data_IF_999170044243
#
_entry.id   IF_999170044243
#
_cell.length_a   1.000
_cell.length_b   1.000
_cell.length_c   1.000
_cell.angle_alpha   90.00
_cell.angle_beta   90.00
_cell.angle_gamma   90.00
#
_symmetry.space_group_name_H-M   'P 1'
#
loop_
_entity.id
_entity.type
_entity.pdbx_description
1 polymer ?
#
# COMPACT_ATOMS: atom_id res chain seq x y z
N UNK A 1 -73.46 53.47 46.84
CA UNK A 1 -74.11 51.98 47.25
C UNK A 1 -73.53 50.92 46.23
N UNK A 2 -72.65 49.94 46.40
CA UNK A 2 -72.53 48.57 45.93
C UNK A 2 -72.18 48.55 44.65
N UNK A 3 -71.10 47.67 43.93
CA UNK A 3 -71.01 46.64 43.13
C UNK A 3 -70.45 47.37 41.74
N UNK A 4 -69.81 46.20 41.04
CA UNK A 4 -69.03 45.35 41.33
C UNK A 4 -68.45 44.89 40.09
N UNK A 5 -67.44 44.25 40.57
CA UNK A 5 -66.60 43.77 38.73
C UNK A 5 -66.87 42.17 38.12
N UNK A 6 -66.87 41.58 37.37
CA UNK A 6 -66.46 40.91 36.97
C UNK A 6 -67.00 40.80 34.96
N UNK A 7 -66.48 40.12 34.12
CA UNK A 7 -65.10 39.25 34.25
C UNK A 7 -64.82 38.20 33.57
N UNK A 8 -63.95 38.52 32.13
CA UNK A 8 -63.99 38.05 30.65
C UNK A 8 -63.48 37.03 31.22
N UNK A 9 -63.60 35.70 30.53
CA UNK A 9 -63.51 34.16 30.30
C UNK A 9 -62.37 34.75 29.20
N UNK A 10 -61.32 33.69 29.60
CA UNK A 10 -59.58 33.72 28.56
C UNK A 10 -59.82 32.14 29.07
N UNK A 11 -59.79 31.19 27.47
CA UNK A 11 -59.18 29.98 27.75
C UNK A 11 -57.32 30.38 27.54
N UNK A 12 -56.98 28.73 28.84
CA UNK A 12 -55.59 29.13 28.56
C UNK A 12 -56.17 27.74 28.45
N UNK A 13 -55.10 27.36 27.08
CA UNK A 13 -54.17 25.89 26.84
C UNK A 13 -53.01 26.00 27.17
N UNK A 14 -52.69 24.75 27.72
CA UNK A 14 -51.66 24.45 28.48
C UNK A 14 -50.41 24.56 27.68
N UNK A 15 -49.29 25.46 27.74
CA UNK A 15 -48.06 25.14 27.24
C UNK A 15 -47.61 23.66 27.65
N UNK A 16 -46.69 23.06 25.83
CA UNK A 16 -46.31 22.26 25.70
C UNK A 16 -44.96 22.65 26.42
N UNK A 17 -44.18 21.88 27.48
CA UNK A 17 -42.89 21.26 27.36
C UNK A 17 -42.14 21.25 25.98
N UNK A 18 -40.81 21.85 26.06
CA UNK A 18 -40.15 21.45 25.08
C UNK A 18 -39.81 20.33 24.73
N UNK A 19 -39.81 19.49 23.62
CA UNK A 19 -39.34 17.83 23.45
C UNK A 19 -37.88 17.84 23.56
N UNK A 20 -37.31 16.81 24.22
CA UNK A 20 -35.46 16.38 24.13
C UNK A 20 -35.28 16.05 23.14
N UNK A 21 -34.62 17.53 22.09
CA UNK A 21 -33.61 17.51 21.29
C UNK A 21 -32.51 17.71 21.75
N UNK A 22 -31.98 16.77 22.20
CA UNK A 22 -30.98 17.63 23.49
C UNK A 22 -30.04 16.24 23.89
N UNK A 23 -30.10 15.12 23.38
CA UNK A 23 -29.21 14.41 24.13
C UNK A 23 -27.66 14.05 23.81
N UNK A 24 -28.17 13.88 22.20
CA UNK A 24 -27.15 13.49 21.49
C UNK A 24 -26.26 14.50 20.91
N UNK A 25 -26.81 15.62 20.59
CA UNK A 25 -25.49 17.07 20.42
C UNK A 25 -25.08 17.37 21.76
N UNK A 26 -25.60 17.06 22.92
CA UNK A 26 -24.86 17.80 24.39
C UNK A 26 -23.94 17.21 24.46
N UNK A 27 -23.71 15.74 24.65
CA UNK A 27 -23.01 14.34 24.72
C UNK A 27 -21.12 14.81 23.10
N UNK A 28 -21.96 14.82 22.52
CA UNK A 28 -20.61 15.58 21.16
C UNK A 28 -19.75 16.49 22.23
N UNK A 29 -20.61 17.72 22.39
CA UNK A 29 -20.20 18.77 22.58
C UNK A 29 -20.10 18.81 23.93
N UNK A 30 -20.11 18.12 24.74
CA UNK A 30 -19.41 17.85 26.23
C UNK A 30 -17.77 16.86 25.88
N UNK A 31 -17.71 16.32 24.73
CA UNK A 31 -16.19 15.20 24.65
C UNK A 31 -15.75 16.85 24.17
N UNK A 32 -16.03 17.57 22.66
CA UNK A 32 -15.19 18.31 21.93
C UNK A 32 -14.50 19.22 23.51
N UNK A 33 -15.49 19.58 24.12
CA UNK A 33 -14.92 20.49 25.54
C UNK A 33 -13.84 20.48 26.56
N UNK A 34 -12.83 18.91 25.80
CA UNK A 34 -12.14 18.54 26.69
C UNK A 34 -10.48 18.65 25.79
N UNK A 35 -9.28 18.79 26.64
CA UNK A 35 -8.08 18.75 25.40
C UNK A 35 -8.34 17.69 24.42
N UNK A 36 -8.48 16.94 24.89
CA UNK A 36 -8.19 15.74 23.88
C UNK A 36 -9.52 15.32 23.08
N UNK A 37 -10.53 16.29 22.91
CA UNK A 37 -11.89 16.42 22.09
C UNK A 37 -11.14 17.04 20.69
N UNK A 38 -9.59 16.88 20.24
CA UNK A 38 -9.23 17.68 18.80
C UNK A 38 -9.27 16.41 18.48
N UNK A 39 -8.42 14.87 19.37
CA UNK A 39 -8.33 13.76 18.70
C UNK A 39 -9.88 12.63 18.37
N UNK A 40 -10.96 13.41 18.99
CA UNK A 40 -12.49 12.98 18.52
C UNK A 40 -12.60 14.15 16.74
N UNK A 41 -12.53 15.50 17.14
CA UNK A 41 -12.90 15.72 15.69
C UNK A 41 -11.70 15.83 14.39
N UNK A 42 -10.97 15.32 14.89
CA UNK A 42 -10.48 14.83 13.53
C UNK A 42 -9.87 12.82 12.88
N UNK A 43 -10.34 12.22 14.11
CA UNK A 43 -11.10 11.33 13.80
C UNK A 43 -11.95 11.01 13.00
N UNK A 44 -13.28 12.18 13.45
CA UNK A 44 -14.59 11.84 13.01
C UNK A 44 -14.04 12.49 11.40
N UNK A 45 -13.13 13.44 11.12
CA UNK A 45 -12.68 13.70 9.48
C UNK A 45 -12.27 12.21 8.89
N UNK A 46 -11.50 11.80 9.54
CA UNK A 46 -10.34 10.89 9.43
C UNK A 46 -11.58 9.76 8.72
N UNK A 47 -12.48 9.32 9.59
CA UNK A 47 -13.54 7.94 9.02
C UNK A 47 -14.51 8.92 8.08
N UNK A 48 -14.68 10.17 7.78
CA UNK A 48 -15.18 10.52 6.98
C UNK A 48 -14.94 10.58 5.94
N UNK A 49 -13.21 10.96 5.58
CA UNK A 49 -12.22 10.60 4.70
C UNK A 49 -12.70 9.08 4.37
N UNK A 50 -12.29 8.36 4.68
CA UNK A 50 -12.41 6.99 4.93
C UNK A 50 -13.30 6.34 4.16
N UNK A 51 -14.45 6.75 4.18
CA UNK A 51 -16.10 5.95 4.10
C UNK A 51 -15.86 6.48 2.70
N UNK A 52 -15.81 8.04 2.38
CA UNK A 52 -15.92 8.66 1.36
C UNK A 52 -15.10 8.05 -0.06
N UNK A 53 -13.76 7.29 0.71
CA UNK A 53 -12.34 6.81 -0.17
C UNK A 53 -13.35 5.70 -0.68
N UNK A 54 -14.08 5.13 0.65
CA UNK A 54 -14.29 3.33 0.07
C UNK A 54 -15.72 3.40 -0.66
N UNK A 55 -16.66 4.08 -0.49
CA UNK A 55 -17.86 4.50 -1.61
C UNK A 55 -17.06 4.99 -3.48
N UNK A 56 -15.97 5.89 -3.22
CA UNK A 56 -15.07 5.89 -4.73
C UNK A 56 -15.10 4.77 -5.28
N UNK A 57 -14.45 4.44 -3.84
CA UNK A 57 -13.97 2.57 -4.90
C UNK A 57 -14.71 1.71 -5.07
N UNK A 58 -15.91 1.63 -4.63
CA UNK A 58 -17.02 1.14 -5.02
C UNK A 58 -17.47 1.39 -6.22
N UNK A 59 -17.95 2.76 -6.63
CA UNK A 59 -18.04 3.47 -7.74
C UNK A 59 -17.11 3.34 -8.62
N UNK A 60 -15.87 3.93 -8.38
CA UNK A 60 -14.81 2.97 -9.55
C UNK A 60 -14.73 1.53 -10.00
N UNK A 61 -15.55 0.94 -9.04
CA UNK A 61 -15.21 -1.10 -9.61
C UNK A 61 -16.31 -0.57 -10.05
N UNK A 62 -17.48 -0.29 -10.02
CA UNK A 62 -19.28 -0.66 -9.82
C UNK A 62 -19.51 -1.78 -11.26
N UNK A 63 -18.55 -1.45 -12.20
CA UNK A 63 -18.70 -2.58 -13.49
C UNK A 63 -18.00 -3.74 -13.45
N UNK A 64 -17.02 -4.01 -12.43
CA UNK A 64 -16.59 -5.35 -11.64
C UNK A 64 -16.92 -6.28 -11.23
N UNK A 65 -17.38 -5.22 -10.01
CA UNK A 65 -17.46 -5.91 -8.48
C UNK A 65 -18.78 -6.57 -8.59
N UNK A 66 -18.84 -8.22 -8.19
CA UNK A 66 -20.15 -8.58 -7.28
C UNK A 66 -21.13 -8.23 -6.15
N UNK A 67 -22.14 -7.41 -7.09
CA UNK A 67 -23.15 -7.08 -6.14
C UNK A 67 -23.94 -8.15 -5.62
N UNK A 68 -23.80 -8.47 -4.20
CA UNK A 68 -24.23 -9.17 -3.14
C UNK A 68 -23.93 -8.90 -1.73
N UNK A 69 -24.73 -9.57 -1.15
CA UNK A 69 -24.64 -9.62 0.62
C UNK A 69 -23.09 -9.41 1.17
N UNK A 70 -21.67 -9.94 0.45
CA UNK A 70 -20.56 -9.61 0.83
C UNK A 70 -20.01 -8.57 0.80
N UNK A 71 -20.54 -7.14 0.24
CA UNK A 71 -20.50 -5.86 0.00
C UNK A 71 -21.44 -5.01 1.47
N UNK A 72 -22.21 -5.76 2.00
CA UNK A 72 -22.41 -5.79 3.38
C UNK A 72 -21.55 -5.81 4.81
N UNK A 73 -20.79 -6.99 4.63
CA UNK A 73 -19.94 -7.55 4.98
C UNK A 73 -18.63 -6.73 4.84
N UNK A 74 -18.49 -6.37 3.97
CA UNK A 74 -16.99 -5.72 3.07
C UNK A 74 -17.20 -4.39 3.96
N UNK A 75 -18.50 -3.26 3.79
CA UNK A 75 -18.39 -2.14 4.32
C UNK A 75 -18.68 -1.89 6.62
N UNK A 76 -18.87 -3.21 6.35
CA UNK A 76 -19.27 -3.57 8.10
C UNK A 76 -17.31 -3.47 8.65
N UNK A 77 -16.72 -4.77 7.97
CA UNK A 77 -15.13 -5.12 8.27
C UNK A 77 -14.74 -3.45 7.78
N UNK A 78 -14.80 -2.97 6.62
CA UNK A 78 -13.82 -1.70 6.55
C UNK A 78 -13.97 -0.70 7.06
N UNK A 79 -14.96 -0.55 8.23
CA UNK A 79 -15.49 0.37 8.76
C UNK A 79 -14.78 -0.16 10.44
N UNK A 80 -14.92 -1.11 10.79
CA UNK A 80 -13.98 -1.78 12.22
C UNK A 80 -12.66 -1.01 11.74
N UNK A 81 -12.00 -1.59 10.58
CA UNK A 81 -10.12 -1.15 10.02
C UNK A 81 -10.32 0.67 9.78
N UNK A 82 -11.33 1.11 9.55
CA UNK A 82 -11.03 2.58 9.49
C UNK A 82 -11.17 3.34 10.82
N UNK A 83 -11.91 2.93 11.94
CA UNK A 83 -12.06 2.89 13.24
C UNK A 83 -10.06 2.88 13.88
N UNK A 84 -10.08 0.83 13.68
CA UNK A 84 -8.88 0.82 14.15
C UNK A 84 -7.33 1.85 13.88
N UNK A 85 -7.61 2.26 11.86
CA UNK A 85 -6.89 2.90 11.41
C UNK A 85 -6.95 4.44 12.24
N UNK A 86 -7.71 5.07 12.45
CA UNK A 86 -8.32 6.36 12.58
C UNK A 86 -7.56 6.60 14.14
N UNK A 87 -7.66 5.29 15.26
CA UNK A 87 -7.50 5.28 16.53
C UNK A 87 -5.85 5.43 16.64
N UNK A 88 -5.24 4.27 16.21
CA UNK A 88 -4.04 4.54 15.91
C UNK A 88 -2.87 5.27 15.44
N UNK A 89 -3.62 6.14 14.51
CA UNK A 89 -3.18 7.02 13.93
C UNK A 89 -3.22 8.98 14.64
N UNK A 90 -4.20 8.30 15.35
CA UNK A 90 -4.43 9.53 16.56
C UNK A 90 -3.42 9.29 17.51
N UNK A 91 -2.51 8.46 17.76
CA UNK A 91 -1.52 8.13 18.71
C UNK A 91 -0.54 9.37 19.12
N UNK A 92 -0.10 9.90 18.01
CA UNK A 92 0.84 11.18 18.20
C UNK A 92 0.23 12.46 18.81
N UNK A 93 -0.77 12.62 18.23
CA UNK A 93 -1.62 13.53 18.70
C UNK A 93 -2.13 13.32 20.12
N UNK A 94 -2.74 12.19 20.50
CA UNK A 94 -2.48 11.60 22.25
C UNK A 94 -1.84 12.31 23.02
N UNK A 95 -0.41 11.67 22.61
CA UNK A 95 0.56 11.93 23.44
C UNK A 95 0.91 13.51 23.50
N UNK A 96 0.93 14.31 22.21
CA UNK A 96 1.36 15.54 22.64
C UNK A 96 0.59 16.36 22.98
N UNK A 97 -0.75 16.19 23.35
CA UNK A 97 -2.33 16.54 24.17
C UNK A 97 -1.95 16.59 25.65
N UNK A 98 -1.39 15.11 25.75
CA UNK A 98 -0.97 14.44 27.31
C UNK A 98 -0.42 15.35 27.09
N UNK A 99 0.95 15.77 26.65
CA UNK A 99 2.49 15.97 27.47
C UNK A 99 2.13 17.80 27.67
N UNK A 100 1.55 18.52 26.84
CA UNK A 100 1.53 19.79 26.39
C UNK A 100 1.10 20.30 27.84
N UNK A 101 1.63 21.83 28.51
CA UNK A 101 1.71 22.47 29.66
C UNK A 101 0.05 22.69 29.94
N UNK A 102 -0.18 23.00 31.18
CA UNK A 102 -1.78 23.65 31.47
C UNK A 102 -1.66 24.86 30.73
N UNK A 103 -1.01 25.77 30.74
CA UNK A 103 -1.24 27.00 30.16
C UNK A 103 -1.47 27.18 28.51
N UNK A 104 -0.93 26.07 27.82
CA UNK A 104 -1.56 25.96 26.43
C UNK A 104 -2.57 26.34 25.81
N UNK A 105 -2.62 26.90 24.80
CA UNK A 105 -3.64 27.74 24.48
C UNK A 105 -4.29 28.66 24.76
N UNK A 106 -3.84 29.45 26.00
CA UNK A 106 -4.24 30.85 26.64
C UNK A 106 -3.57 31.89 25.63
N UNK A 107 -2.24 31.62 24.75
CA UNK A 107 -1.76 32.72 23.95
C UNK A 107 -1.86 32.64 22.66
N UNK A 108 -2.39 34.10 22.01
CA UNK A 108 -2.56 34.18 20.56
C UNK A 108 -1.44 33.40 19.72
N UNK A 109 -0.48 33.08 19.75
CA UNK A 109 0.68 32.23 19.00
C UNK A 109 0.71 31.00 19.42
N UNK A 110 0.03 30.42 20.15
CA UNK A 110 -0.21 28.92 21.31
C UNK A 110 -1.54 28.51 20.08
N UNK A 111 -2.75 29.29 20.33
CA UNK A 111 -3.92 28.77 19.46
C UNK A 111 -3.37 28.76 18.12
N UNK A 112 -2.41 30.28 17.01
CA UNK A 112 -2.28 29.83 15.79
C UNK A 112 -1.19 28.90 15.85
N UNK A 113 -0.29 28.10 16.20
CA UNK A 113 -0.15 27.19 16.37
C UNK A 113 -0.38 25.72 16.52
N UNK A 114 -1.62 25.21 17.11
CA UNK A 114 -2.97 24.34 17.41
C UNK A 114 -3.05 24.49 15.95
N UNK A 115 -3.69 25.65 15.28
CA UNK A 115 -4.12 25.78 13.42
C UNK A 115 -3.39 25.47 12.71
N UNK A 116 -1.95 25.76 13.07
CA UNK A 116 -1.27 24.99 11.87
C UNK A 116 -0.87 23.41 11.98
N UNK A 117 -1.09 23.37 13.39
CA UNK A 117 -0.76 21.56 13.08
C UNK A 117 -2.17 20.86 12.82
N UNK A 118 -3.55 21.75 13.32
CA UNK A 118 -4.93 21.17 12.47
C UNK A 118 -4.85 21.57 10.78
N UNK A 119 -4.23 21.95 10.33
CA UNK A 119 -4.13 22.46 8.96
C UNK A 119 -3.02 20.83 8.51
N UNK A 120 -1.43 20.93 8.86
CA UNK A 120 -1.04 19.84 9.19
C UNK A 120 -1.85 18.24 8.83
N UNK A 121 -2.30 18.46 9.67
CA UNK A 121 -3.37 16.92 9.89
C UNK A 121 -4.22 16.92 8.83
N UNK A 122 -5.15 17.64 8.39
CA UNK A 122 -5.96 17.74 7.39
C UNK A 122 -5.27 17.52 6.27
N UNK A 123 -4.36 18.23 6.16
CA UNK A 123 -3.36 17.76 4.64
C UNK A 123 -2.49 16.15 4.38
N UNK A 124 -1.97 15.66 6.40
CA UNK A 124 -1.91 14.23 6.07
C UNK A 124 -3.06 13.63 5.33
N UNK A 125 -4.51 13.73 5.94
CA UNK A 125 -5.38 13.05 5.98
C UNK A 125 -5.90 13.07 4.33
N UNK A 126 -5.44 14.14 3.92
CA UNK A 126 -6.16 14.19 2.61
C UNK A 126 -5.32 14.07 1.68
N UNK A 127 -4.39 14.20 1.77
CA UNK A 127 -3.03 13.96 0.78
C UNK A 127 -2.98 11.93 0.68
N UNK A 128 -2.95 11.27 1.83
CA UNK A 128 -2.77 10.18 2.08
C UNK A 128 -4.25 9.12 1.62
N UNK A 129 -5.42 10.05 1.14
CA UNK A 129 -6.89 10.03 0.81
C UNK A 129 -6.49 9.85 -0.81
N UNK A 130 -5.36 11.47 -1.39
CA UNK A 130 -5.21 11.17 -2.89
C UNK A 130 -4.59 10.27 -3.69
N UNK A 131 -2.93 9.61 -2.17
CA UNK A 131 -2.60 8.96 -2.77
C UNK A 131 -2.88 7.28 -2.97
N UNK A 132 -3.85 7.31 -1.61
CA UNK A 132 -5.20 5.70 -2.02
C UNK A 132 -5.87 5.68 -3.02
N UNK A 133 -5.89 7.04 -4.18
CA UNK A 133 -7.10 7.00 -5.18
C UNK A 133 -6.15 6.54 -6.02
N UNK A 134 -4.54 7.24 -6.51
CA UNK A 134 -3.43 7.31 -6.91
C UNK A 134 -3.22 5.89 -7.22
N UNK A 135 -2.89 4.92 -6.44
CA UNK A 135 -2.39 3.93 -6.04
C UNK A 135 -3.93 2.98 -6.05
N UNK A 136 -5.16 3.06 -6.09
CA UNK A 136 -5.95 2.25 -6.33
C UNK A 136 -6.47 2.23 -8.04
N UNK A 137 -6.22 3.14 -8.61
CA UNK A 137 -6.20 3.90 -10.21
C UNK A 137 -5.00 2.63 -10.55
N UNK A 138 -4.11 2.61 -10.33
CA UNK A 138 -2.62 1.67 -11.00
C UNK A 138 -3.03 0.29 -10.61
N UNK A 139 -3.18 0.35 -9.80
CA UNK A 139 -3.18 -1.52 -8.92
C UNK A 139 -4.27 -2.02 -8.55
N UNK A 140 -5.66 -1.45 -8.65
CA UNK A 140 -6.84 -2.28 -7.99
C UNK A 140 -6.94 -2.47 -6.87
N UNK A 141 -6.14 -2.13 -6.14
CA UNK A 141 -6.13 -2.63 -4.73
C UNK A 141 -5.94 -1.67 -3.77
N UNK A 142 -5.99 -1.19 -2.44
CA UNK A 142 -5.57 -0.23 -1.53
C UNK A 142 -4.05 -0.92 -0.95
N UNK A 143 -3.36 -0.25 -0.39
CA UNK A 143 -1.86 -0.04 0.07
C UNK A 143 -1.59 -1.50 0.89
N UNK A 144 -0.59 -1.86 0.14
CA UNK A 144 -0.53 -3.17 0.48
C UNK A 144 1.64 -3.54 0.27
N UNK A 145 2.02 -4.62 0.67
CA UNK A 145 3.51 -3.89 0.50
C UNK A 145 4.29 -3.63 -0.97
N UNK A 146 3.63 -3.44 -2.18
CA UNK A 146 4.06 -2.44 -2.90
C UNK A 146 3.96 -0.96 -2.66
N UNK A 147 3.44 -0.44 -1.66
CA UNK A 147 3.40 1.18 -1.24
C UNK A 147 4.69 0.73 -0.48
N UNK A 148 4.68 0.06 0.18
CA UNK A 148 6.09 -0.46 1.44
C UNK A 148 7.66 -0.43 0.72
N UNK A 149 7.40 -0.72 -0.14
CA UNK A 149 8.52 -1.00 -1.41
C UNK A 149 8.89 0.30 -1.87
N UNK A 150 7.68 1.34 -2.54
CA UNK A 150 8.08 2.45 -2.91
C UNK A 150 8.67 3.11 -2.00
N UNK A 151 8.47 3.18 -0.56
CA UNK A 151 8.95 4.08 0.29
C UNK A 151 10.26 3.49 0.91
N UNK A 152 10.41 2.47 0.45
CA UNK A 152 12.03 1.80 0.51
C UNK A 152 12.83 2.36 -0.37
N UNK A 153 12.51 2.31 -1.48
CA UNK A 153 13.45 3.03 -2.81
C UNK A 153 12.63 4.44 -2.85
N UNK A 154 12.70 5.12 -1.70
CA UNK A 154 12.39 6.72 -2.17
C UNK A 154 13.06 7.97 -3.17
N UNK A 155 14.00 7.82 -3.57
CA UNK A 155 14.88 8.43 -4.61
C UNK A 155 14.33 8.06 -5.85
N UNK A 156 14.00 6.87 -5.89
CA UNK A 156 13.46 6.88 -7.73
C UNK A 156 12.50 7.13 -7.70
N UNK A 157 11.28 6.43 -6.57
CA UNK A 157 9.61 6.83 -5.72
C UNK A 157 9.82 8.43 -6.57
N UNK A 158 10.06 8.89 -5.97
CA UNK A 158 10.25 10.67 -5.27
C UNK A 158 10.70 11.27 -7.07
N UNK A 159 11.93 10.51 -7.54
CA UNK A 159 12.49 11.30 -9.02
C UNK A 159 11.43 11.13 -9.87
N UNK A 160 10.63 9.62 -10.04
CA UNK A 160 9.82 9.26 -11.03
C UNK A 160 8.09 10.46 -10.81
N UNK A 161 7.93 10.83 -9.90
CA UNK A 161 6.63 11.19 -9.15
C UNK A 161 7.13 12.94 -9.27
N UNK A 162 8.26 13.20 -9.32
CA UNK A 162 8.41 14.67 -9.69
C UNK A 162 8.27 14.78 -11.06
N UNK A 163 9.10 13.52 -11.60
CA UNK A 163 8.91 14.02 -14.11
C UNK A 163 7.46 13.34 -14.18
N UNK A 164 6.95 13.12 -13.76
CA UNK A 164 5.56 12.24 -14.39
C UNK A 164 4.68 13.48 -13.73
N UNK A 165 3.97 14.12 -12.49
CA UNK A 165 3.54 14.55 -12.39
C UNK A 165 3.55 15.90 -11.70
N UNK A 166 2.99 17.06 -12.03
CA UNK A 166 3.01 18.32 -11.78
C UNK A 166 2.87 18.81 -9.86
N UNK A 167 3.94 18.22 -9.20
CA UNK A 167 3.56 18.27 -7.99
C UNK A 167 3.50 19.63 -7.05
N UNK A 168 3.54 20.65 -7.46
CA UNK A 168 3.69 22.20 -7.00
C UNK A 168 1.67 22.36 -7.47
N UNK A 169 1.08 21.66 -8.20
CA UNK A 169 -0.35 21.78 -8.60
C UNK A 169 -1.24 20.91 -7.36
N UNK A 170 -0.58 19.43 -7.10
CA UNK A 170 -1.47 18.65 -6.43
C UNK A 170 -0.96 19.42 -5.10
N UNK A 171 0.21 19.03 -4.84
CA UNK A 171 0.36 19.98 -3.12
C UNK A 171 -0.35 20.81 -2.66
N UNK A 172 -0.42 21.82 -3.87
CA UNK A 172 -1.26 23.00 -3.45
C UNK A 172 -2.93 22.82 -3.42
N UNK A 173 -3.56 22.18 -4.53
CA UNK A 173 -4.83 21.68 -4.18
C UNK A 173 -5.24 20.92 -3.09
N UNK A 174 -4.49 19.80 -2.24
CA UNK A 174 -4.44 19.39 -0.98
C UNK A 174 -4.51 20.55 -0.19
N UNK A 175 -3.32 21.21 -0.29
CA UNK A 175 -3.42 22.38 0.93
C UNK A 175 -4.32 23.13 0.75
N UNK A 176 -4.84 23.81 -0.26
CA UNK A 176 -5.58 24.14 -0.24
C UNK A 176 -7.29 24.02 0.17
N UNK A 177 -7.25 22.81 -0.35
CA UNK A 177 -8.70 21.65 0.45
C UNK A 177 -8.70 21.34 1.70
N UNK A 178 -7.51 21.20 2.44
CA UNK A 178 -7.06 21.31 4.04
C UNK A 178 -7.11 22.80 4.63
N UNK A 179 -6.88 23.58 3.81
CA UNK A 179 -7.35 25.12 4.51
C UNK A 179 -8.98 25.35 4.35
N UNK A 180 -9.30 25.36 3.18
CA UNK A 180 -11.35 25.22 2.62
C UNK A 180 -11.61 24.51 3.95
N UNK A 181 -11.67 23.21 4.40
CA UNK A 181 -12.16 22.64 5.52
C UNK A 181 -11.75 22.94 6.96
N UNK A 182 -10.45 23.24 7.29
CA UNK A 182 -10.00 23.97 8.51
C UNK A 182 -11.23 25.25 8.74
N UNK A 183 -10.94 26.17 7.42
CA UNK A 183 -12.00 27.34 7.53
C UNK A 183 -13.80 26.66 7.45
N UNK A 184 -13.91 25.90 7.16
CA UNK A 184 -15.56 24.98 7.57
C UNK A 184 -15.50 24.78 9.11
N UNK A 185 -14.26 24.68 9.78
CA UNK A 185 -14.45 23.74 10.87
C UNK A 185 -14.07 24.84 12.07
N UNK A 186 -13.53 25.89 11.77
CA UNK A 186 -13.85 27.12 12.32
C UNK A 186 -14.94 27.61 12.40
N UNK A 187 -15.50 28.16 10.72
CA UNK A 187 -16.87 28.73 10.70
C UNK A 187 -18.07 28.11 11.72
N UNK A 188 -17.90 26.72 12.09
CA UNK A 188 -18.75 25.96 12.49
C UNK A 188 -18.48 26.05 14.13
N UNK A 189 -17.78 26.55 14.41
CA UNK A 189 -17.56 27.05 15.76
C UNK A 189 -16.73 25.68 16.44
N UNK A 190 -16.32 24.52 15.77
CA UNK A 190 -15.92 23.54 16.26
C UNK A 190 -14.66 23.34 17.25
N UNK A 191 -13.35 24.59 16.30
CA UNK A 191 -12.09 24.83 16.23
C UNK A 191 -12.27 25.10 17.71
N UNK A 192 -12.90 26.66 17.35
CA UNK A 192 -12.83 27.62 18.69
C UNK A 192 -12.94 26.59 20.21
N UNK A 193 -14.49 25.81 19.99
CA UNK A 193 -15.01 25.51 21.10
C UNK A 193 -13.34 24.42 21.94
N UNK A 194 -13.15 23.91 20.62
CA UNK A 194 -11.72 22.38 20.98
C UNK A 194 -10.53 23.37 21.58
N UNK A 195 -10.21 24.36 20.91
CA UNK A 195 -9.05 25.37 21.63
C UNK A 195 -9.42 25.90 22.75
N UNK A 196 -10.72 26.53 22.98
CA UNK A 196 -10.89 27.15 24.58
C UNK A 196 -10.84 25.87 25.45
N UNK A 197 -10.65 24.51 25.45
CA UNK A 197 -10.55 23.51 25.93
C UNK A 197 -9.47 23.03 26.40
N UNK A 198 -8.15 23.22 25.48
CA UNK A 198 -7.12 23.14 25.43
C UNK A 198 -6.37 23.13 27.28
N UNK A 199 -6.64 24.61 28.16
CA UNK A 199 -6.37 24.84 28.87
C UNK A 199 -6.98 24.12 30.25
N UNK A 200 -6.36 22.59 30.53
CA UNK A 200 -6.91 21.37 31.58
C UNK A 200 -5.89 21.07 32.55
N UNK A 201 -6.39 20.58 33.35
CA UNK A 201 -5.97 20.70 34.81
C UNK A 201 -4.90 19.05 34.71
N UNK A 202 -3.70 19.20 35.05
CA UNK A 202 -2.43 18.26 35.10
C UNK A 202 -3.34 16.54 35.44
N UNK A 203 -3.65 16.45 36.45
CA UNK A 203 -4.45 15.37 36.76
C UNK A 203 -5.35 14.67 35.97
N UNK A 204 -6.46 15.81 35.18
CA UNK A 204 -7.34 15.36 34.09
C UNK A 204 -6.72 15.12 32.97
N UNK A 205 -5.79 15.66 32.21
CA UNK A 205 -5.33 15.70 31.13
C UNK A 205 -4.49 14.45 31.16
N UNK A 206 -3.58 13.85 32.05
CA UNK A 206 -2.94 12.33 32.01
C UNK A 206 -4.03 11.11 32.41
N UNK A 207 -5.04 11.03 32.78
CA UNK A 207 -6.33 10.15 32.89
C UNK A 207 -6.58 10.16 31.84
N UNK A 208 -6.99 11.40 30.76
CA UNK A 208 -7.42 10.87 29.68
C UNK A 208 -6.71 10.49 28.15
N UNK A 209 -5.82 11.21 28.36
CA UNK A 209 -4.43 10.64 27.70
C UNK A 209 -3.78 9.57 27.97
N UNK A 210 -4.02 8.86 29.24
CA UNK A 210 -3.73 6.97 29.81
C UNK A 210 -5.12 6.28 28.82
N UNK A 211 -5.90 6.71 29.41
CA UNK A 211 -7.51 6.25 28.44
C UNK A 211 -7.32 6.07 27.01
N UNK A 212 -7.48 7.35 26.22
CA UNK A 212 -7.00 7.57 24.77
C UNK A 212 -5.70 6.54 24.10
N UNK A 213 -4.68 6.59 25.16
CA UNK A 213 -3.44 6.35 24.42
C UNK A 213 -3.55 4.09 24.70
N UNK A 214 -4.41 3.60 25.66
CA UNK A 214 -5.01 2.16 25.48
C UNK A 214 -5.86 2.04 24.35
N UNK A 215 -6.75 3.07 24.59
CA UNK A 215 -8.35 2.76 23.49
C UNK A 215 -7.36 2.99 21.87
N UNK A 216 -6.25 4.41 21.77
CA UNK A 216 -5.90 3.91 20.69
C UNK A 216 -4.70 3.05 20.52
N UNK A 217 -4.03 2.27 20.96
CA UNK A 217 -3.20 1.20 21.11
C UNK A 217 -4.34 -0.53 20.69
N UNK A 218 -5.56 -0.07 21.55
CA UNK A 218 -5.92 -1.70 20.61
C UNK A 218 -6.20 -2.32 20.07
N UNK A 219 -6.51 -1.50 18.63
CA UNK A 219 -6.35 -2.05 17.49
C UNK A 219 -5.31 -2.89 16.77
N UNK A 220 -4.48 -2.25 17.40
CA UNK A 220 -3.02 -2.86 17.00
C UNK A 220 -3.12 -4.61 17.59
N UNK A 221 -3.70 -4.96 18.84
CA UNK A 221 -4.27 -6.50 19.38
C UNK A 221 -5.30 -6.93 19.01
N UNK A 222 -6.08 -6.33 18.83
CA UNK A 222 -8.13 -6.66 18.43
C UNK A 222 -7.75 -7.18 16.79
N UNK A 223 -7.61 -6.15 16.27
CA UNK A 223 -7.56 -6.38 14.16
C UNK A 223 -6.51 -7.51 14.00
N UNK A 224 -6.87 -7.65 12.94
CA UNK A 224 -6.13 -8.96 12.09
C UNK A 224 -6.60 -8.62 10.68
N UNK A 225 -5.87 -8.43 9.20
CA UNK A 225 -6.71 -8.74 8.15
C UNK A 225 -6.69 -10.62 8.08
N UNK A 226 -5.85 -11.35 8.66
CA UNK A 226 -5.95 -12.33 8.61
C UNK A 226 -7.81 -12.82 8.79
N UNK A 227 -8.60 -11.96 9.62
CA UNK A 227 -9.62 -12.22 10.25
C UNK A 227 -10.91 -11.74 8.95
N UNK A 228 -10.26 -11.36 8.10
CA UNK A 228 -11.27 -10.83 7.21
C UNK A 228 -11.79 -11.78 6.12
N UNK A 229 -13.06 -12.30 6.25
CA UNK A 229 -13.81 -13.18 5.56
C UNK A 229 -13.12 -13.66 4.06
N UNK A 230 -13.61 -14.85 3.52
CA UNK A 230 -13.44 -15.25 2.14
C UNK A 230 -14.74 -14.16 1.27
N UNK A 231 -14.28 -13.26 0.41
CA UNK A 231 -15.22 -12.59 -0.50
C UNK A 231 -15.26 -13.02 -2.04
N UNK A 232 -16.32 -13.03 -2.55
CA UNK A 232 -16.58 -13.57 -3.66
C UNK A 232 -15.90 -13.14 -4.89
N UNK A 233 -15.11 -11.99 -4.83
CA UNK A 233 -14.18 -11.33 -5.19
C UNK A 233 -12.93 -9.95 -4.77
N UNK A 234 -11.86 -9.62 -5.22
CA UNK A 234 -10.92 -9.38 -5.03
C UNK A 234 -11.44 -7.68 -4.27
N UNK A 235 -12.44 -7.47 -4.98
CA UNK A 235 -12.70 -5.84 -5.25
C UNK A 235 -13.15 -6.08 -3.69
N UNK A 236 -14.62 -6.58 -3.36
CA UNK A 236 -15.13 -6.33 -2.19
C UNK A 236 -13.79 -6.50 -0.91
N UNK A 237 -13.04 -7.67 -0.87
CA UNK A 237 -11.86 -7.30 -0.05
C UNK A 237 -11.16 -6.45 0.28
N UNK A 238 -10.78 -5.57 -0.72
CA UNK A 238 -10.25 -4.43 -0.84
C UNK A 238 -11.11 -3.01 0.09
N UNK A 239 -12.34 -3.36 -0.69
CA UNK A 239 -13.48 -2.31 0.24
C UNK A 239 -13.42 -2.46 1.36
N UNK A 240 -13.39 -4.11 2.37
CA UNK A 240 -13.15 -5.02 3.69
C UNK A 240 -11.99 -3.94 4.33
N UNK A 241 -11.30 -3.33 4.21
CA UNK A 241 -9.57 -2.54 3.83
C UNK A 241 -9.49 -1.49 4.64
N UNK A 242 -8.98 -0.64 5.39
CA UNK A 242 -8.49 0.46 5.22
C UNK A 242 -6.99 0.81 4.80
N UNK A 243 -6.61 1.62 3.52
CA UNK A 243 -5.13 1.58 3.28
C UNK A 243 -4.18 1.81 4.39
N UNK A 244 -4.37 2.66 5.58
CA UNK A 244 -3.39 3.18 6.36
C UNK A 244 -3.10 2.59 7.16
N UNK A 245 -3.80 0.98 8.03
CA UNK A 245 -3.96 -0.22 8.19
C UNK A 245 -3.11 -0.82 7.17
N UNK A 246 -3.24 -1.18 6.30
CA UNK A 246 -2.46 -2.18 5.20
C UNK A 246 -1.16 -1.73 4.79
N UNK A 247 -1.11 -0.66 4.98
CA UNK A 247 0.35 -0.07 4.26
C UNK A 247 1.38 -0.81 5.88
N UNK A 248 0.92 -0.20 7.44
CA UNK A 248 1.68 -0.84 8.61
C UNK A 248 1.13 -2.04 8.62
N UNK A 249 0.37 -2.93 8.47
CA UNK A 249 -0.02 -4.84 8.44
C UNK A 249 1.56 -5.15 7.34
N UNK A 250 0.94 -4.74 5.92
CA UNK A 250 1.77 -4.75 5.19
C UNK A 250 3.64 -4.75 4.98
N UNK A 251 4.15 -3.57 6.29
CA UNK A 251 5.56 -3.55 6.77
C UNK A 251 5.90 -4.42 8.02
N UNK A 252 4.84 -4.81 8.24
CA UNK A 252 5.22 -5.83 9.79
C UNK A 252 5.33 -7.14 9.03
N UNK A 253 4.42 -7.56 7.83
CA UNK A 253 3.89 -8.98 7.78
C UNK A 253 5.19 -9.69 6.68
N UNK A 254 4.73 -8.53 5.77
CA UNK A 254 5.82 -8.78 4.83
C UNK A 254 6.22 -9.78 3.62
N UNK A 255 5.40 -11.12 3.91
CA UNK A 255 4.92 -12.79 3.19
C UNK A 255 3.70 -12.99 3.20
N UNK A 256 3.65 -13.25 2.37
CA UNK A 256 1.97 -13.96 2.14
C UNK A 256 1.80 -15.15 2.64
N UNK A 257 1.19 -15.47 3.26
CA UNK A 257 0.61 -17.18 4.37
C UNK A 257 -0.05 -18.12 2.99
N UNK A 258 0.49 -18.73 2.59
CA UNK A 258 0.39 -19.95 1.25
C UNK A 258 -0.57 -20.73 1.91
N UNK A 259 -0.80 -21.39 2.90
CA UNK A 259 -1.96 -22.12 3.11
C UNK A 259 -3.06 -21.42 3.19
N UNK A 260 -2.61 -20.05 3.25
CA UNK A 260 -4.17 -19.64 3.30
C UNK A 260 -4.78 -19.22 2.21
N UNK A 261 -4.03 -18.71 1.15
CA UNK A 261 -4.42 -18.74 -0.23
C UNK A 261 -4.31 -19.09 -1.27
N UNK A 262 -4.26 -20.51 -0.98
CA UNK A 262 -3.40 -21.70 -1.93
C UNK A 262 -4.19 -22.93 -1.58
N UNK A 263 -5.08 -23.43 -2.64
CA UNK A 263 -4.72 -24.55 -2.31
C UNK A 263 -3.65 -25.80 -2.19
N UNK A 264 -4.02 -26.31 -1.27
CA UNK A 264 -2.71 -27.22 -0.84
C UNK A 264 -3.10 -28.22 -0.73
N UNK A 265 -2.07 -29.39 -0.80
CA UNK A 265 -1.79 -30.90 -1.12
C UNK A 265 -0.68 -31.45 0.00
N UNK A 266 -0.83 -32.54 0.47
CA UNK A 266 0.25 -32.84 1.41
C UNK A 266 1.35 -33.31 0.75
N UNK A 267 2.48 -32.90 1.00
CA UNK A 267 3.79 -32.59 0.19
C UNK A 267 4.19 -33.93 -0.18
N UNK A 268 4.33 -35.06 0.60
CA UNK A 268 4.07 -36.52 -0.42
C UNK A 268 3.56 -36.93 -1.04
N UNK A 269 2.38 -36.38 -1.49
CA UNK A 269 1.45 -36.44 -2.87
C UNK A 269 1.97 -35.68 -3.67
N UNK A 270 2.19 -33.96 -3.39
CA UNK A 270 2.96 -32.87 -4.33
C UNK A 270 4.39 -33.19 -5.14
N UNK A 271 5.08 -34.00 -4.15
CA UNK A 271 6.26 -34.10 -4.59
C UNK A 271 6.37 -35.66 -5.44
N UNK A 272 5.61 -36.64 -5.18
CA UNK A 272 4.93 -37.74 -6.28
C UNK A 272 4.76 -37.34 -7.43
N UNK A 273 3.93 -36.10 -8.09
CA UNK A 273 3.45 -35.83 -8.66
C UNK A 273 4.53 -34.82 -9.83
N UNK A 274 5.41 -33.76 -8.82
CA UNK A 274 6.00 -33.13 -9.32
C UNK A 274 7.31 -34.13 -10.16
N UNK A 275 7.72 -35.35 -9.68
CA UNK A 275 8.52 -36.42 -9.98
C UNK A 275 7.99 -36.53 -11.52
N UNK A 276 6.71 -37.38 -11.84
CA UNK A 276 6.51 -37.54 -12.70
C UNK A 276 6.69 -36.56 -13.63
N UNK A 277 6.01 -35.54 -13.44
CA UNK A 277 5.98 -34.00 -14.08
C UNK A 277 7.69 -34.07 -14.43
N UNK A 278 8.67 -33.94 -13.49
CA UNK A 278 10.01 -33.96 -14.12
C UNK A 278 10.75 -34.43 -14.80
N UNK A 279 10.31 -35.57 -15.07
CA UNK A 279 10.84 -36.54 -15.72
C UNK A 279 10.29 -36.87 -17.18
N UNK A 280 9.67 -36.22 -17.67
CA UNK A 280 9.06 -35.90 -18.74
C UNK A 280 9.94 -35.42 -19.83
N UNK A 281 10.57 -35.04 -19.78
CA UNK A 281 11.95 -34.38 -20.50
C UNK A 281 12.98 -35.24 -20.52
N UNK A 282 12.83 -36.38 -20.05
CA UNK A 282 13.91 -36.94 -20.18
C UNK A 282 14.89 -37.27 -19.13
N UNK A 283 14.77 -36.36 -17.75
CA UNK A 283 15.89 -36.09 -17.04
C UNK A 283 16.07 -36.99 -16.28
N UNK A 284 16.76 -37.56 -15.42
CA UNK A 284 16.68 -38.07 -14.12
C UNK A 284 17.23 -37.50 -12.95
N UNK A 285 16.17 -38.12 -11.97
CA UNK A 285 15.88 -38.00 -10.71
C UNK A 285 17.03 -37.86 -9.99
N UNK A 286 18.67 -37.39 -9.34
CA UNK A 286 19.00 -37.62 -8.04
C UNK A 286 18.95 -38.37 -7.09
N UNK A 287 17.79 -37.83 -6.62
CA UNK A 287 17.11 -38.59 -4.97
C UNK A 287 15.76 -38.68 -5.08
N UNK A 288 15.31 -39.40 -5.35
CA UNK A 288 13.88 -39.98 -6.29
C UNK A 288 13.15 -40.52 -4.88
N UNK A 289 13.62 -40.50 -3.89
CA UNK A 289 13.20 -40.99 -2.61
C UNK A 289 12.91 -39.43 -1.54
N UNK A 290 14.00 -38.60 -1.99
CA UNK A 290 13.80 -37.45 -0.91
C UNK A 290 12.61 -36.45 -1.29
N UNK A 291 12.12 -35.41 -0.77
CA UNK A 291 11.64 -34.39 -0.80
C UNK A 291 12.32 -33.29 -1.83
N UNK A 292 12.97 -34.02 -2.90
CA UNK A 292 13.99 -32.94 -3.83
C UNK A 292 13.65 -33.22 -4.98
N UNK A 293 14.15 -31.95 -5.91
CA UNK A 293 13.58 -31.59 -7.56
C UNK A 293 15.09 -32.06 -8.12
N UNK A 294 16.31 -32.17 -7.90
CA UNK A 294 17.37 -32.36 -8.05
C UNK A 294 17.44 -33.59 -9.55
N UNK A 295 17.86 -33.03 -10.26
CA UNK A 295 17.86 -33.87 -11.73
C UNK A 295 18.80 -33.75 -12.37
N UNK A 296 19.18 -34.57 -13.29
CA UNK A 296 20.50 -34.87 -14.19
C UNK A 296 20.19 -34.36 -15.44
N UNK A 297 20.17 -33.84 -16.10
CA UNK A 297 20.06 -33.54 -17.58
C UNK A 297 20.93 -33.89 -18.52
N UNK A 298 20.82 -34.47 -19.43
CA UNK A 298 21.47 -34.82 -20.69
C UNK A 298 21.34 -34.41 -21.79
N UNK A 299 22.09 -33.72 -22.96
CA UNK A 299 21.98 -32.67 -23.96
C UNK A 299 23.05 -34.01 -24.82
N UNK A 300 22.29 -34.22 -26.23
CA UNK A 300 22.75 -35.15 -26.75
C UNK A 300 24.33 -34.17 -27.75
N UNK A 301 24.87 -34.62 -28.22
CA UNK A 301 26.22 -33.83 -28.72
C UNK A 301 27.47 -32.97 -28.45
N UNK A 302 28.09 -32.39 -29.03
CA UNK A 302 29.13 -31.92 -28.76
C UNK A 302 28.28 -30.50 -27.71
N UNK A 303 29.60 -30.15 -26.39
CA UNK A 303 29.42 -28.95 -25.83
C UNK A 303 29.89 -28.03 -26.01
N UNK A 304 29.17 -27.12 -26.20
CA UNK A 304 29.22 -25.65 -27.05
C UNK A 304 29.90 -24.69 -25.91
N UNK A 305 30.32 -23.49 -26.10
CA UNK A 305 31.43 -22.81 -25.36
C UNK A 305 31.12 -21.42 -26.26
N UNK A 306 29.92 -20.73 -26.87
CA UNK A 306 29.70 -19.75 -26.90
C UNK A 306 29.78 -18.02 -25.92
N UNK A 307 29.92 -17.40 -25.94
CA UNK A 307 29.36 -16.42 -25.10
C UNK A 307 27.34 -16.17 -25.07
N UNK A 308 27.16 -16.15 -24.06
CA UNK A 308 25.76 -15.69 -23.63
C UNK A 308 25.78 -14.87 -23.33
N UNK A 309 24.68 -13.76 -24.38
CA UNK A 309 23.95 -12.29 -23.89
C UNK A 309 22.44 -12.98 -23.82
N UNK A 310 21.80 -12.39 -22.50
CA UNK A 310 20.88 -12.52 -21.65
C UNK A 310 20.18 -11.44 -21.91
N UNK A 311 19.60 -10.48 -22.85
CA UNK A 311 18.77 -8.94 -22.61
C UNK A 311 17.26 -9.40 -22.62
N UNK A 312 17.25 -8.73 -21.29
CA UNK A 312 15.47 -8.97 -20.82
C UNK A 312 15.00 -7.34 -20.71
N UNK A 313 13.83 -7.09 -21.66
CA UNK A 313 13.04 -6.36 -21.86
C UNK A 313 12.24 -5.76 -20.78
N UNK A 314 12.29 -4.60 -20.10
CA UNK A 314 11.55 -4.33 -18.95
C UNK A 314 9.91 -3.99 -19.73
N UNK A 315 8.85 -4.35 -19.44
CA UNK A 315 7.56 -4.46 -20.20
C UNK A 315 7.16 -4.23 -21.30
N UNK A 316 7.49 -5.58 -21.94
CA UNK A 316 7.36 -5.76 -23.26
C UNK A 316 6.67 -6.88 -23.52
N UNK A 317 5.29 -6.57 -23.36
CA UNK A 317 4.08 -7.44 -23.57
C UNK A 317 4.59 -7.70 -25.26
N UNK A 318 3.60 -9.30 -25.42
CA UNK A 318 3.73 -9.49 -26.90
C UNK A 318 2.80 -8.33 -27.68
N UNK A 319 1.51 -7.85 -27.16
CA UNK A 319 0.66 -6.13 -27.99
C UNK A 319 1.58 -5.09 -27.98
N UNK A 320 2.76 -5.16 -28.08
CA UNK A 320 3.94 -4.39 -28.06
C UNK A 320 4.61 -4.59 -29.75
N UNK A 321 4.89 -5.70 -30.23
CA UNK A 321 5.20 -6.92 -30.96
C UNK A 321 4.59 -6.90 -31.84
N UNK A 322 4.94 -5.90 -33.41
CA UNK A 322 4.37 -6.24 -34.59
C UNK A 322 4.11 -7.64 -35.22
N UNK A 323 5.12 -8.54 -35.15
CA UNK A 323 5.30 -10.49 -35.06
C UNK A 323 3.71 -10.84 -34.38
N UNK A 324 3.48 -10.17 -33.32
CA UNK A 324 2.02 -10.93 -32.97
C UNK A 324 1.16 -9.91 -32.39
N UNK A 325 1.12 -8.49 -32.67
CA UNK A 325 0.02 -7.56 -33.00
C UNK A 325 0.05 -6.60 -34.53
N UNK A 326 0.34 -7.15 -35.28
CA UNK A 326 -0.30 -6.34 -36.74
C UNK A 326 -0.42 -4.93 -36.79
N UNK A 327 -1.05 -4.08 -36.03
CA UNK A 327 -1.55 -3.08 -35.54
C UNK A 327 -0.10 -2.13 -34.75
N UNK A 328 0.56 -2.76 -34.33
CA UNK A 328 1.98 -2.55 -33.75
C UNK A 328 2.80 -2.18 -34.66
N UNK A 329 3.46 -0.81 -34.50
CA UNK A 329 4.26 -0.49 -35.52
C UNK A 329 5.83 0.08 -34.46
N UNK A 330 5.78 -0.25 -32.74
CA UNK A 330 6.85 -0.20 -32.03
C UNK A 330 7.76 -0.70 -31.95
N UNK A 331 7.93 -1.48 -32.38
CA UNK A 331 9.60 -2.98 -32.41
C UNK A 331 9.95 -3.05 -33.64
N UNK A 332 9.97 -2.28 -34.64
CA UNK A 332 10.47 -2.81 -36.37
C UNK A 332 11.71 -3.53 -36.18
N UNK A 333 12.39 -2.87 -35.23
CA UNK A 333 14.15 -3.82 -35.34
C UNK A 333 14.01 -5.19 -35.18
N UNK A 334 12.94 -5.58 -33.84
CA UNK A 334 12.81 -6.79 -32.86
C UNK A 334 11.99 -7.52 -33.51
N UNK A 335 11.16 -7.07 -34.74
CA UNK A 335 10.19 -7.94 -35.60
C UNK A 335 11.24 -8.03 -36.75
N UNK A 336 12.13 -7.27 -37.09
CA UNK A 336 13.18 -8.18 -38.39
C UNK A 336 14.16 -9.05 -37.59
N UNK A 337 14.13 -9.03 -36.56
CA UNK A 337 15.07 -10.05 -35.75
C UNK A 337 14.79 -11.31 -35.07
N UNK A 338 13.20 -10.63 -35.11
CA UNK A 338 12.63 -12.16 -35.79
C UNK A 338 12.41 -13.19 -36.25
N UNK A 339 12.58 -12.52 -37.69
CA UNK A 339 12.16 -13.32 -39.01
C UNK A 339 13.71 -14.22 -38.73
N UNK A 340 14.44 -13.94 -38.39
CA UNK A 340 16.19 -14.67 -38.19
C UNK A 340 16.11 -15.57 -37.08
N UNK A 341 15.08 -15.63 -35.89
CA UNK A 341 15.78 -15.95 -34.73
C UNK A 341 14.93 -17.32 -34.59
N UNK A 342 15.08 -18.50 -33.17
CA UNK A 342 14.30 -18.77 -33.16
C UNK A 342 12.72 -18.12 -32.16
N UNK A 343 11.77 -18.18 -32.40
CA UNK A 343 10.68 -17.87 -31.79
C UNK A 343 10.38 -18.65 -30.68
N UNK A 344 9.82 -18.12 -29.94
CA UNK A 344 8.90 -18.60 -28.68
C UNK A 344 7.27 -17.99 -28.92
N UNK A 345 6.52 -18.63 -29.91
CA UNK A 345 5.15 -17.84 -29.52
C UNK A 345 4.09 -18.11 -28.59
N UNK A 346 4.24 -19.21 -27.44
CA UNK A 346 3.84 -19.30 -26.58
C UNK A 346 4.59 -19.02 -25.37
N UNK A 347 5.18 -18.02 -25.08
CA UNK A 347 6.12 -17.91 -23.81
C UNK A 347 5.34 -16.96 -22.94
N UNK A 348 5.39 -17.23 -21.56
CA UNK A 348 4.80 -16.75 -20.50
C UNK A 348 5.84 -16.25 -19.53
N UNK A 349 5.53 -15.07 -18.81
CA UNK A 349 6.08 -14.66 -17.97
C UNK A 349 5.12 -15.05 -16.37
N UNK A 350 6.33 -15.47 -15.70
CA UNK A 350 5.54 -16.58 -14.49
C UNK A 350 5.04 -15.50 -12.99
N UNK A 351 5.44 -13.91 -13.69
CA UNK A 351 4.91 -12.57 -12.99
C UNK A 351 5.08 -11.09 -13.23
N UNK A 352 4.51 -10.64 -12.78
CA UNK A 352 4.24 -9.19 -13.65
C UNK A 352 4.95 -8.11 -13.18
N UNK A 353 6.01 -8.03 -12.89
CA UNK A 353 7.52 -7.65 -12.05
C UNK A 353 8.22 -7.72 -12.52
N UNK A 354 9.43 -7.17 -12.75
CA UNK A 354 10.69 -6.94 -12.88
C UNK A 354 11.82 -7.84 -12.21
N UNK A 355 11.21 -8.07 -10.83
CA UNK A 355 12.21 -8.46 -9.77
C UNK A 355 11.47 -10.11 -10.04
N UNK A 356 10.30 -10.33 -10.33
CA UNK A 356 9.90 -12.42 -10.51
C UNK A 356 10.82 -12.17 -12.54
N UNK A 357 10.46 -11.21 -12.77
CA UNK A 357 10.84 -11.98 -14.18
C UNK A 357 12.51 -12.28 -14.15
N UNK A 358 13.37 -11.37 -12.93
CA UNK A 358 14.77 -11.75 -12.74
C UNK A 358 15.14 -13.21 -12.27
N UNK A 359 13.50 -13.09 -11.04
CA UNK A 359 13.68 -14.62 -10.00
C UNK A 359 13.70 -15.68 -11.03
N UNK A 360 12.99 -16.04 -11.91
CA UNK A 360 12.68 -17.05 -13.11
C UNK A 360 13.58 -17.24 -14.12
N UNK A 361 14.11 -16.06 -14.54
CA UNK A 361 15.43 -15.78 -15.27
C UNK A 361 16.57 -16.48 -15.33
N UNK A 362 16.53 -16.35 -13.45
CA UNK A 362 18.12 -16.93 -12.80
C UNK A 362 17.76 -18.20 -12.07
N UNK A 363 16.99 -18.13 -11.21
CA UNK A 363 16.62 -19.66 -10.26
C UNK A 363 15.70 -20.35 -11.44
N UNK A 364 15.15 -20.63 -12.41
CA UNK A 364 14.74 -21.45 -13.11
C UNK A 364 13.52 -21.88 -11.75
N UNK A 365 12.47 -20.74 -11.00
CA UNK A 365 11.75 -21.48 -10.43
C UNK A 365 10.11 -21.00 -10.25
N UNK A 366 9.36 -22.00 -9.90
CA UNK A 366 7.61 -21.35 -10.19
C UNK A 366 7.54 -19.94 -9.51
N UNK A 367 6.77 -19.01 -9.64
CA UNK A 367 6.26 -18.33 -8.76
C UNK A 367 6.64 -18.13 -7.22
N UNK A 368 6.66 -17.91 -6.53
CA UNK A 368 6.73 -17.97 -5.08
C UNK A 368 5.48 -16.74 -4.21
N UNK A 369 4.19 -17.28 -3.75
CA UNK A 369 3.69 -16.13 -3.29
C UNK A 369 4.35 -15.14 -2.61
N UNK A 370 3.79 -13.76 -2.28
CA UNK A 370 4.23 -12.81 -1.53
C UNK A 370 5.48 -11.89 -2.56
N UNK A 371 6.68 -11.63 -2.07
CA UNK A 371 7.71 -10.86 -2.85
C UNK A 371 8.68 -12.09 -3.06
N UNK A 372 9.30 -11.64 -4.09
CA UNK A 372 10.31 -12.19 -5.30
C UNK A 372 11.35 -12.92 -4.33
N UNK A 373 12.34 -13.87 -4.13
CA UNK A 373 13.44 -14.46 -3.86
C UNK A 373 14.57 -13.00 -3.65
N UNK A 374 14.33 -12.48 -4.79
CA UNK A 374 15.29 -11.64 -4.78
C UNK A 374 15.68 -10.49 -4.02
N UNK A 375 14.30 -10.10 -3.30
CA UNK A 375 13.87 -9.24 -2.17
C UNK A 375 13.81 -9.49 -0.70
N UNK A 376 13.96 -11.20 -0.60
CA UNK A 376 14.12 -11.73 0.59
C UNK A 376 15.51 -11.99 1.38
N UNK A 377 15.36 -12.49 2.41
CA UNK A 377 16.28 -12.15 3.20
C UNK A 377 16.80 -13.51 2.86
N UNK A 378 18.28 -13.58 3.01
CA UNK A 378 19.01 -15.39 2.50
C UNK A 378 19.04 -15.75 1.23
N UNK A 379 19.20 -14.71 0.48
CA UNK A 379 19.42 -14.70 -1.06
C UNK A 379 20.47 -14.89 -1.48
N UNK A 380 21.28 -15.05 -0.83
CA UNK A 380 23.02 -15.34 -1.60
C UNK A 380 22.94 -17.00 -1.75
N UNK A 381 24.09 -17.06 -2.18
CA UNK A 381 24.11 -18.77 -2.51
C UNK A 381 23.76 -19.42 -2.91
N UNK A 382 22.83 -18.76 -4.02
CA UNK A 382 21.41 -19.72 -4.27
C UNK A 382 22.39 -20.56 -5.97
N UNK A 383 21.39 -21.77 -6.27
CA UNK A 383 21.61 -22.03 -7.58
C UNK A 383 20.95 -21.53 -8.75
N UNK A 384 21.95 -20.78 -9.21
CA UNK A 384 21.00 -19.88 -10.12
C UNK A 384 22.13 -19.99 -11.75
N UNK A 385 21.68 -19.98 -12.87
CA UNK A 385 21.62 -20.26 -14.37
C UNK A 385 23.37 -19.54 -14.17
N UNK A 386 24.05 -18.29 -13.49
CA UNK A 386 25.56 -18.38 -13.18
C UNK A 386 26.34 -19.31 -12.46
N UNK A 387 25.59 -19.56 -11.46
CA UNK A 387 26.38 -20.30 -10.91
C UNK A 387 26.33 -21.81 -11.71
N UNK A 388 25.71 -22.46 -12.72
CA UNK A 388 25.98 -23.34 -13.66
C UNK A 388 27.13 -23.36 -14.86
N UNK A 389 26.18 -21.88 -15.30
CA UNK A 389 27.61 -21.16 -16.26
C UNK A 389 29.52 -21.03 -15.40
N UNK A 390 29.14 -20.74 -14.28
CA UNK A 390 30.44 -20.44 -13.64
C UNK A 390 31.15 -21.89 -13.50
N UNK A 391 30.44 -23.30 -13.11
CA UNK A 391 30.79 -24.55 -13.32
C UNK A 391 31.55 -24.81 -14.47
N UNK A 392 31.36 -24.21 -16.37
CA UNK A 392 31.70 -24.55 -16.64
C UNK A 392 33.00 -22.98 -17.24
N UNK A 393 33.39 -22.79 -16.46
CA UNK A 393 34.44 -21.31 -16.53
C UNK A 393 33.84 -20.21 -17.39
N UNK A 394 33.06 -20.18 -17.52
CA UNK A 394 32.52 -18.52 -17.53
C UNK A 394 32.71 -17.72 -16.29
N UNK A 395 32.55 -16.63 -17.17
CA UNK A 395 32.67 -14.87 -16.57
C UNK A 395 31.42 -14.54 -16.57
N UNK A 396 30.84 -14.42 -15.42
CA UNK A 396 29.12 -14.05 -15.11
C UNK A 396 28.75 -12.53 -14.88
N UNK A 397 28.06 -11.57 -15.38
CA UNK A 397 28.40 -10.22 -15.18
C UNK A 397 26.67 -10.10 -15.12
N UNK A 398 26.22 -9.53 -14.73
CA UNK A 398 24.61 -8.58 -14.69
C UNK A 398 24.75 -7.30 -14.65
N UNK A 399 24.54 -6.54 -16.00
CA UNK A 399 24.67 -5.56 -16.12
C UNK A 399 23.58 -4.04 -16.31
N UNK A 400 23.43 -3.24 -15.57
CA UNK A 400 21.58 -2.67 -15.46
C UNK A 400 22.16 -1.22 -15.47
N UNK A 401 21.42 -0.23 -16.36
CA UNK A 401 21.54 1.50 -16.80
C UNK A 401 21.29 1.98 -15.53
N UNK A 402 20.29 1.33 -14.91
CA UNK A 402 20.06 2.28 -12.99
C UNK A 402 20.82 1.95 -12.36
N UNK A 403 20.78 2.42 -11.05
CA UNK A 403 21.14 1.90 -9.92
C UNK A 403 20.78 0.92 -9.77
N UNK A 404 21.68 -0.61 -9.28
CA UNK A 404 20.96 -1.67 -9.00
C UNK A 404 20.70 -1.52 -7.55
N UNK A 405 21.26 -0.64 -7.01
CA UNK A 405 20.44 -0.81 -4.63
C UNK A 405 18.98 -1.21 -5.34
N UNK A 406 18.22 -0.72 -6.51
CA UNK A 406 16.81 -0.60 -6.59
C UNK A 406 16.56 -2.11 -6.87
N UNK A 407 15.08 -2.34 -6.40
CA UNK A 407 14.70 -3.93 -6.12
C UNK A 407 15.69 -4.74 -5.73
N UNK A 408 16.99 -4.34 -5.13
CA UNK A 408 17.94 -5.17 -4.31
C UNK A 408 18.84 -6.34 -5.33
N UNK A 409 18.99 -5.22 -6.41
CA UNK A 409 19.41 -6.53 -7.50
C UNK A 409 20.87 -6.56 -7.08
N UNK A 410 21.85 -5.56 -7.21
CA UNK A 410 23.43 -5.77 -6.88
C UNK A 410 23.40 -6.68 -5.68
N UNK A 411 22.77 -6.07 -4.37
CA UNK A 411 22.93 -7.59 -3.24
C UNK A 411 22.03 -9.16 -3.95
N UNK A 412 21.77 -9.38 -4.43
CA UNK A 412 20.96 -10.38 -5.24
C UNK A 412 22.45 -11.04 -5.88
N UNK A 413 22.46 -10.68 -7.17
CA UNK A 413 23.46 -10.73 -8.41
C UNK A 413 24.62 -10.81 -7.60
N UNK A 414 25.11 -10.08 -7.19
CA UNK A 414 26.68 -10.29 -6.53
C UNK A 414 26.59 -11.04 -5.21
N UNK A 415 25.57 -11.63 -4.43
CA UNK A 415 25.78 -12.26 -3.31
C UNK A 415 25.40 -13.82 -4.03
N UNK A 416 25.27 -13.94 -5.14
CA UNK A 416 24.99 -15.08 -6.60
C UNK A 416 26.25 -15.09 -7.12
N UNK A 417 27.52 -14.54 -7.08
CA UNK A 417 27.94 -14.33 -8.17
C UNK A 417 28.68 -14.35 -9.08
N UNK A 418 27.65 -13.15 -9.44
CA UNK A 418 27.44 -11.88 -10.48
C UNK A 418 28.53 -10.65 -10.55
N UNK A 419 29.59 -10.68 -11.40
CA UNK A 419 30.14 -9.31 -11.09
C UNK A 419 28.64 -8.36 -11.98
N UNK A 420 28.51 -7.38 -10.90
CA UNK A 420 27.51 -6.16 -11.06
C UNK A 420 28.16 -5.14 -11.45
N UNK A 421 28.10 -4.13 -12.60
CA UNK A 421 28.02 -3.34 -13.53
C UNK A 421 26.53 -2.78 -13.46
N UNK A 422 26.24 -1.88 -12.51
CA UNK A 422 25.52 -0.45 -12.19
C UNK A 422 25.48 0.77 -13.27
N UNK A 423 24.75 1.53 -13.04
CA UNK A 423 24.84 3.15 -13.53
C UNK A 423 26.05 3.85 -12.84
N UNK A 424 26.57 3.03 -11.51
CA UNK A 424 27.50 3.73 -10.90
C UNK A 424 28.94 3.72 -10.83
N UNK A 425 29.19 2.28 -12.12
CA UNK A 425 30.46 2.15 -12.51
C UNK A 425 30.42 2.65 -13.91
N UNK A 426 29.53 3.93 -14.69
CA UNK A 426 29.31 4.29 -15.76
C UNK A 426 30.04 5.71 -15.56
N UNK A 427 31.20 6.10 -16.93
CA UNK A 427 31.61 7.11 -16.50
C UNK A 427 30.94 8.29 -17.02
N UNK A 428 31.12 9.43 -16.41
CA UNK A 428 29.65 10.51 -16.83
C UNK A 428 29.76 11.10 -18.07
N UNK A 429 31.03 11.06 -18.30
CA UNK A 429 31.20 11.16 -20.42
C UNK A 429 30.32 10.29 -20.93
N UNK A 430 30.55 9.52 -21.13
CA UNK A 430 29.85 8.25 -21.70
C UNK A 430 28.16 8.06 -21.42
N UNK A 431 27.46 8.86 -20.26
CA UNK A 431 25.76 9.23 -20.29
C UNK A 431 25.36 10.19 -21.07
N UNK A 432 25.17 9.91 -22.11
CA UNK A 432 24.58 10.69 -23.13
C UNK A 432 22.96 11.18 -22.82
N UNK A 433 22.39 10.36 -22.03
CA UNK A 433 20.83 10.98 -21.62
C UNK A 433 20.66 9.95 -20.18
N UNK A 434 20.14 10.52 -19.26
CA UNK A 434 19.81 10.26 -18.12
C UNK A 434 18.11 10.50 -17.36
N UNK A 435 17.03 9.24 -17.01
CA UNK A 435 16.10 9.92 -16.01
C UNK A 435 16.39 9.37 -14.70
N UNK A 436 15.18 9.11 -13.93
CA UNK A 436 15.02 8.96 -12.40
C UNK A 436 15.65 6.97 -12.46
N UNK A 437 15.57 6.90 -13.56
CA UNK A 437 15.32 5.05 -13.49
C UNK A 437 16.83 4.31 -14.14
N UNK A 438 17.20 4.97 -15.43
CA UNK A 438 18.33 4.18 -16.43
C UNK A 438 18.91 5.86 -16.66
N UNK A 439 20.58 5.37 -16.85
CA UNK A 439 21.22 6.50 -17.82
C UNK A 439 21.14 5.56 -18.99
N UNK A 440 21.76 5.99 -20.56
CA UNK A 440 21.86 5.37 -21.94
C UNK A 440 23.19 6.37 -22.04
#
# INVERSE_FOLDING_TARGET
MRGGQNGAMNEQTPSAAPRPAGRVRTLWTGLLARRHGGVLLFGVVFLTVAVLLRVGFLLRSAAIINWDAGLLAAFGWGLGFDVGGALLAALPLVVLFTVLPTGWGQKGWQRGLMQAGALAVLFAILFGALAECLFWDEFGVRFNFIAVDYLVYTTEVIGNIRESYNLPLILGSVAALAAALLYGLNATGLMRRWLDALPEPAGRRWRAGMVWFVVGLSPAFLLNQEQLPSFADNYQRELAKNGMWSFFAAFRNNELDYDQFYKTMPPAETFARLREELVEDGSILLRPDEPDTLRYMKNEGAELHPNIIQITVESLSAEFLGSFNPSSTLTPELDALAAKSLVFDNFYATGNRTDRGMEALSLSLPPTPGRSLIKRPRNADLFTLGSVLRTRGYDTAFIYGGYGYFDNMNAFFGGNGYRVVDRAAMPKEDITFANAWRAC
#
